data_IF_137440497417
#
_entry.id   IF_137440497417
#
_cell.length_a   1.000
_cell.length_b   1.000
_cell.length_c   1.000
_cell.angle_alpha   90.00
_cell.angle_beta   90.00
_cell.angle_gamma   90.00
#
_symmetry.space_group_name_H-M   'P 1'
#
loop_
_entity.id
_entity.type
_entity.pdbx_description
1 polymer ?
#
# COMPACT_ATOMS: atom_id res chain seq x y z
N UNK A 1 -13.14 -54.39 -37.82
CA UNK A 1 -13.93 -53.87 -36.79
C UNK A 1 -12.49 -53.21 -35.97
N UNK A 2 -12.14 -51.40 -36.14
CA UNK A 2 -11.30 -50.67 -35.44
C UNK A 2 -12.12 -50.04 -33.85
N UNK A 3 -11.90 -50.65 -32.70
CA UNK A 3 -12.01 -49.85 -31.90
C UNK A 3 -11.32 -48.55 -31.42
N UNK A 4 -12.35 -47.29 -31.39
CA UNK A 4 -11.43 -46.31 -31.00
C UNK A 4 -11.94 -45.87 -29.36
N UNK A 5 -10.83 -46.06 -28.95
CA UNK A 5 -10.72 -45.68 -27.56
C UNK A 5 -10.43 -44.65 -27.23
N UNK A 6 -12.54 -43.99 -26.63
CA UNK A 6 -11.67 -42.10 -26.27
C UNK A 6 -11.41 -42.26 -24.99
N UNK A 7 -10.29 -40.89 -25.45
CA UNK A 7 -10.11 -40.63 -24.04
C UNK A 7 -10.58 -39.82 -23.18
N UNK A 8 -11.11 -40.19 -22.22
CA UNK A 8 -11.79 -38.67 -21.56
C UNK A 8 -11.04 -37.76 -20.63
N UNK A 9 -10.65 -36.97 -20.91
CA UNK A 9 -9.60 -35.82 -20.00
C UNK A 9 -10.58 -35.16 -18.88
N UNK A 10 -10.70 -36.01 -17.60
CA UNK A 10 -11.67 -35.21 -16.59
C UNK A 10 -10.59 -33.70 -16.65
N UNK A 11 -11.27 -32.64 -16.55
CA UNK A 11 -10.57 -31.47 -15.82
C UNK A 11 -11.18 -31.28 -14.67
N UNK A 12 -10.27 -31.79 -13.90
CA UNK A 12 -10.38 -30.89 -12.23
C UNK A 12 -9.74 -29.76 -11.93
N UNK A 13 -10.87 -29.03 -11.09
CA UNK A 13 -10.54 -27.77 -10.78
C UNK A 13 -9.03 -27.55 -10.03
N UNK A 14 -8.81 -26.35 -10.65
CA UNK A 14 -7.17 -25.84 -10.28
C UNK A 14 -7.81 -24.91 -9.00
N UNK A 15 -7.53 -26.16 -7.71
CA UNK A 15 -7.70 -24.90 -7.01
C UNK A 15 -7.10 -23.79 -6.82
N UNK A 16 -6.87 -23.05 -6.46
CA UNK A 16 -6.04 -21.82 -6.00
C UNK A 16 -5.78 -22.52 -4.67
N UNK A 17 -4.29 -21.83 -4.10
CA UNK A 17 -4.38 -22.10 -2.51
C UNK A 17 -5.01 -20.67 -1.70
N UNK A 18 -5.91 -21.65 -1.17
CA UNK A 18 -6.31 -20.46 0.24
C UNK A 18 -5.29 -19.56 0.57
N UNK A 19 -6.30 -17.85 0.50
CA UNK A 19 -4.67 -16.94 0.66
C UNK A 19 -4.60 -16.46 2.40
N UNK A 20 -3.77 -16.67 2.44
CA UNK A 20 -2.75 -16.68 4.06
C UNK A 20 -4.81 -15.64 4.96
N UNK A 21 -4.85 -16.15 5.98
CA UNK A 21 -5.52 -15.43 6.76
C UNK A 21 -4.90 -13.91 7.20
N UNK A 22 -5.47 -13.00 7.00
CA UNK A 22 -5.36 -11.34 7.40
C UNK A 22 -6.11 -11.00 8.64
N UNK A 23 -5.42 -10.53 9.49
CA UNK A 23 -6.10 -9.60 10.59
C UNK A 23 -4.89 -8.53 10.83
N UNK A 24 -5.83 -7.22 10.60
CA UNK A 24 -5.60 -5.73 10.51
C UNK A 24 -5.10 -5.44 12.00
N UNK A 25 -5.42 -6.24 13.22
CA UNK A 25 -5.67 -5.99 14.23
C UNK A 25 -4.70 -5.35 15.02
N UNK A 26 -3.69 -6.01 14.69
CA UNK A 26 -1.48 -5.29 15.21
C UNK A 26 -1.58 -4.25 14.92
N UNK A 27 -1.44 -3.83 13.57
CA UNK A 27 -1.38 -2.69 13.04
C UNK A 27 -2.60 -1.22 13.84
N UNK A 28 -3.52 -1.60 13.72
CA UNK A 28 -5.03 -0.66 14.20
C UNK A 28 -4.52 -0.63 15.79
N UNK A 29 -3.57 -1.72 16.82
CA UNK A 29 -3.70 -1.27 17.65
C UNK A 29 -1.81 -0.28 18.17
N UNK A 30 -1.18 -0.39 17.04
CA UNK A 30 -0.23 0.65 16.89
C UNK A 30 -0.66 1.58 16.42
N UNK A 31 -1.53 2.31 15.51
CA UNK A 31 -1.70 3.11 15.08
C UNK A 31 -2.79 4.50 15.89
N UNK A 32 -3.90 3.70 16.47
CA UNK A 32 -4.23 4.19 17.35
C UNK A 32 -3.79 4.25 19.14
N UNK A 33 -2.70 3.38 19.07
CA UNK A 33 -1.35 4.00 20.42
C UNK A 33 -0.74 4.88 20.33
N UNK A 34 -1.00 5.79 18.73
CA UNK A 34 0.15 6.75 18.42
C UNK A 34 1.82 5.99 18.08
N UNK A 35 1.93 4.76 17.89
CA UNK A 35 2.85 4.20 17.20
C UNK A 35 3.59 4.96 16.40
N UNK A 36 5.32 5.30 15.87
CA UNK A 36 5.69 5.90 14.60
C UNK A 36 6.26 4.62 13.66
N UNK A 37 6.11 3.23 13.90
CA UNK A 37 6.59 1.81 13.29
C UNK A 37 5.87 0.93 13.33
N UNK A 38 4.06 1.34 12.74
CA UNK A 38 3.52 0.45 12.80
C UNK A 38 3.42 -0.61 11.11
N UNK A 39 4.39 -0.27 10.21
CA UNK A 39 4.14 -0.84 9.39
C UNK A 39 4.31 -2.36 9.07
N UNK A 40 3.88 -3.45 8.76
CA UNK A 40 3.96 -4.64 8.70
C UNK A 40 3.87 -4.96 9.45
N UNK A 41 3.33 -4.85 10.73
CA UNK A 41 2.57 -5.92 12.02
C UNK A 41 1.46 -6.61 11.87
N UNK A 42 0.56 -6.28 10.86
CA UNK A 42 -0.22 -7.76 10.13
C UNK A 42 -0.06 -8.51 9.28
N UNK A 43 0.95 -7.60 8.47
CA UNK A 43 1.35 -8.65 7.29
C UNK A 43 2.63 -9.29 8.04
N UNK A 44 3.24 -9.02 9.10
CA UNK A 44 4.38 -10.39 9.18
C UNK A 44 3.05 -11.09 10.49
N UNK A 45 2.48 -10.93 10.98
CA UNK A 45 1.07 -11.72 11.85
C UNK A 45 0.36 -12.27 10.72
N UNK A 46 0.48 -12.08 9.73
CA UNK A 46 -0.36 -12.93 8.44
C UNK A 46 0.86 -13.55 7.90
N UNK A 47 2.25 -13.79 8.17
CA UNK A 47 3.00 -14.34 7.62
C UNK A 47 3.34 -15.39 8.23
N UNK A 48 3.11 -15.48 9.62
CA UNK A 48 3.68 -16.44 10.82
C UNK A 48 2.72 -16.82 10.49
N UNK A 49 1.10 -17.07 10.17
CA UNK A 49 0.22 -18.28 9.76
C UNK A 49 0.04 -19.32 8.70
N UNK A 50 -0.70 -20.17 8.81
CA UNK A 50 -0.47 -21.48 7.55
C UNK A 50 -0.41 -20.54 6.43
N UNK A 51 0.25 -20.83 5.20
CA UNK A 51 0.45 -20.59 3.73
C UNK A 51 0.69 -19.54 3.70
N UNK A 52 1.35 -18.26 5.01
CA UNK A 52 2.09 -17.09 4.50
C UNK A 52 3.22 -17.32 4.60
N UNK A 53 4.12 -18.03 5.00
CA UNK A 53 5.48 -17.82 4.58
C UNK A 53 6.17 -18.58 3.14
N UNK A 54 5.46 -18.39 2.66
CA UNK A 54 5.37 -18.89 1.25
C UNK A 54 5.54 -17.84 0.18
N UNK A 55 6.22 -17.51 -0.64
CA UNK A 55 6.80 -16.06 -1.49
C UNK A 55 5.26 -15.84 -1.93
N UNK A 56 4.33 -16.38 -2.18
CA UNK A 56 3.14 -15.74 -2.79
C UNK A 56 2.00 -14.96 -1.52
N UNK A 57 2.38 -16.26 -0.20
CA UNK A 57 1.65 -15.89 0.72
C UNK A 57 2.17 -14.23 1.54
N UNK A 58 3.49 -14.30 1.41
CA UNK A 58 4.23 -13.34 1.59
C UNK A 58 4.21 -11.75 0.87
N UNK A 59 3.44 -11.84 -0.34
CA UNK A 59 3.11 -10.97 -1.13
C UNK A 59 1.57 -10.29 -1.08
N UNK A 60 0.67 -11.78 -0.84
CA UNK A 60 -0.19 -11.89 0.03
C UNK A 60 -0.37 -10.86 1.29
N UNK A 61 -0.08 -10.91 1.93
CA UNK A 61 0.17 -10.38 3.44
C UNK A 61 0.54 -9.14 3.61
N UNK A 62 1.44 -9.04 2.30
CA UNK A 62 2.50 -7.41 2.44
C UNK A 62 1.18 -6.33 2.18
N UNK A 63 0.42 -7.09 0.46
CA UNK A 63 -1.07 -6.58 -0.31
C UNK A 63 -1.33 -6.43 1.00
N UNK A 64 -2.39 -6.83 1.43
CA UNK A 64 -2.72 -6.86 2.41
C UNK A 64 -3.17 -5.40 3.27
N UNK A 65 -1.65 -5.29 4.25
CA UNK A 65 -1.67 -4.52 4.63
C UNK A 65 -1.18 -2.93 4.01
N UNK A 66 -0.86 -3.08 3.11
CA UNK A 66 -0.78 -1.83 2.23
C UNK A 66 -2.40 -1.38 1.67
N UNK A 67 -2.60 -2.09 1.53
CA UNK A 67 -4.47 -1.59 0.84
C UNK A 67 -4.81 -0.94 2.45
N UNK A 68 -4.84 -1.44 3.10
CA UNK A 68 -5.25 -0.67 4.57
C UNK A 68 -4.30 0.71 4.89
N UNK A 69 -3.34 0.88 4.21
CA UNK A 69 -2.24 2.09 4.35
C UNK A 69 -2.77 2.76 3.59
N UNK A 70 -3.05 2.50 2.18
CA UNK A 70 -3.55 3.50 0.78
C UNK A 70 -4.88 3.75 1.41
N UNK A 71 -5.63 3.26 1.85
CA UNK A 71 -7.29 3.50 1.87
C UNK A 71 -7.27 4.65 3.16
N UNK A 72 -6.02 4.95 3.93
CA UNK A 72 -5.91 6.01 5.03
C UNK A 72 -4.81 6.85 4.50
N UNK A 73 -3.93 7.03 3.21
CA UNK A 73 -3.08 7.77 2.52
C UNK A 73 -4.15 8.35 2.22
N UNK A 74 -5.04 7.73 1.11
CA UNK A 74 -6.16 8.71 0.49
C UNK A 74 -7.19 9.43 1.10
N UNK A 75 -7.70 9.19 2.09
CA UNK A 75 -8.46 10.10 3.15
C UNK A 75 -7.77 11.24 3.86
N UNK A 76 -6.32 10.81 4.07
CA UNK A 76 -5.62 12.10 4.76
C UNK A 76 -5.76 13.09 3.44
N UNK A 77 -5.48 12.32 2.27
CA UNK A 77 -4.52 13.59 1.28
C UNK A 77 -6.17 14.42 0.79
N UNK A 78 -7.35 13.73 1.05
CA UNK A 78 -8.62 14.56 0.33
C UNK A 78 -8.51 15.81 1.68
N UNK A 79 -8.55 15.19 3.43
CA UNK A 79 -8.56 16.05 4.04
C UNK A 79 -7.44 17.40 4.18
N UNK A 80 -6.26 17.02 3.80
CA UNK A 80 -5.34 17.83 3.94
C UNK A 80 -5.17 18.73 2.26
N UNK A 81 -6.33 18.19 1.28
CA UNK A 81 -6.43 19.05 -0.47
C UNK A 81 -7.50 19.92 0.55
N UNK A 82 -8.55 19.49 0.97
CA UNK A 82 -9.71 20.33 1.39
C UNK A 82 -9.21 21.69 2.37
N UNK A 83 -8.12 21.10 3.30
CA UNK A 83 -7.37 22.44 4.02
C UNK A 83 -6.70 23.25 2.96
N UNK A 84 -5.96 22.92 1.92
CA UNK A 84 -5.00 23.41 1.03
C UNK A 84 -5.74 24.11 -0.31
N UNK A 85 -7.18 23.98 -0.55
CA UNK A 85 -8.11 24.92 -1.15
C UNK A 85 -8.44 25.75 -0.43
N UNK A 86 -9.30 25.42 0.96
CA UNK A 86 -9.75 26.72 1.98
C UNK A 86 -8.57 28.06 1.94
N UNK A 87 -7.47 27.75 2.56
CA UNK A 87 -6.21 28.56 2.19
C UNK A 87 -6.02 29.26 0.77
N UNK A 88 -6.04 28.64 0.13
CA UNK A 88 -5.81 29.31 -1.22
C UNK A 88 -7.22 30.25 -1.37
N UNK A 89 -8.23 30.04 -1.59
CA UNK A 89 -9.40 30.73 -1.33
C UNK A 89 -9.19 31.96 -0.74
N UNK A 90 -8.59 31.49 1.14
CA UNK A 90 -9.05 32.78 1.34
C UNK A 90 -7.82 33.93 0.94
N UNK A 91 -6.73 33.24 1.02
CA UNK A 91 -5.38 33.92 0.11
C UNK A 91 -6.11 34.98 -1.38
N UNK A 92 -6.74 34.14 -1.94
CA UNK A 92 -6.95 34.52 -2.89
C UNK A 92 -8.19 36.25 -2.87
N UNK A 93 -9.31 35.86 -1.79
CA UNK A 93 -9.90 36.88 -1.28
C UNK A 93 -9.56 38.21 -0.78
N UNK A 94 -8.26 37.79 -0.38
CA UNK A 94 -7.13 38.75 0.05
C UNK A 94 -6.47 39.32 -1.32
N UNK A 95 -6.18 39.19 -2.39
CA UNK A 95 -5.67 39.75 -3.00
C UNK A 95 -3.93 39.28 -2.85
N UNK A 96 -3.77 38.15 -2.25
CA UNK A 96 -2.20 37.96 -2.07
C UNK A 96 -1.60 37.08 -3.35
N UNK A 97 0.00 37.45 -3.08
CA UNK A 97 0.58 36.54 -4.35
C UNK A 97 1.47 35.27 -4.42
N UNK A 98 0.63 35.13 -3.05
CA UNK A 98 1.10 33.74 -2.25
C UNK A 98 1.23 32.61 -3.38
N UNK A 99 1.82 31.86 -3.75
CA UNK A 99 1.53 30.53 -4.67
C UNK A 99 0.52 29.47 -3.85
N UNK A 100 -0.43 28.92 -4.47
CA UNK A 100 -1.12 28.02 -4.26
C UNK A 100 -1.22 26.73 -3.85
N UNK A 101 -1.76 26.49 -2.37
CA UNK A 101 -1.11 25.17 -1.75
C UNK A 101 -1.89 23.62 -2.10
N UNK A 102 -2.94 23.99 -2.99
CA UNK A 102 -3.31 22.99 -3.67
C UNK A 102 -2.73 21.95 -4.90
N UNK A 103 -2.53 23.04 -5.86
CA UNK A 103 -1.78 22.51 -6.73
C UNK A 103 -0.51 22.07 -6.50
N UNK A 104 -0.01 22.60 -5.49
CA UNK A 104 1.39 22.04 -4.97
C UNK A 104 1.72 20.71 -4.62
N UNK A 105 0.36 20.32 -3.79
CA UNK A 105 0.06 19.12 -2.60
C UNK A 105 -0.44 18.15 -3.80
N UNK A 106 -0.84 18.29 -4.74
CA UNK A 106 -1.04 17.45 -6.05
C UNK A 106 0.43 17.19 -6.49
N UNK A 107 1.07 18.31 -6.71
CA UNK A 107 2.19 17.73 -7.68
C UNK A 107 3.08 17.00 -6.80
N UNK A 108 3.73 17.28 -5.35
CA UNK A 108 3.98 16.11 -4.77
C UNK A 108 3.10 15.02 -4.42
N UNK A 109 2.45 14.46 -4.67
CA UNK A 109 1.78 13.19 -4.55
C UNK A 109 1.77 12.41 -5.72
N UNK A 110 1.71 13.25 -7.02
CA UNK A 110 1.74 12.09 -8.33
C UNK A 110 3.43 12.17 -8.23
N UNK A 111 4.36 13.11 -7.93
CA UNK A 111 5.68 12.74 -8.27
C UNK A 111 6.35 11.66 -6.88
N UNK A 112 5.87 11.69 -6.10
CA UNK A 112 6.17 10.90 -4.86
C UNK A 112 5.57 9.20 -5.33
N UNK A 113 4.33 8.94 -5.82
CA UNK A 113 4.07 7.76 -6.88
C UNK A 113 4.59 7.10 -7.78
N UNK A 114 5.30 8.39 -8.61
CA UNK A 114 6.60 7.86 -9.33
C UNK A 114 7.83 7.23 -8.90
N UNK A 115 7.96 7.75 -7.84
CA UNK A 115 9.13 7.55 -6.69
C UNK A 115 8.72 6.29 -6.15
N UNK A 116 7.46 5.89 -5.66
CA UNK A 116 7.86 4.62 -5.26
C UNK A 116 7.84 3.43 -6.24
N UNK A 117 7.23 3.64 -7.27
CA UNK A 117 6.87 3.02 -8.62
C UNK A 117 8.35 2.82 -8.79
N UNK A 118 9.50 3.35 -8.78
CA UNK A 118 11.03 3.62 -9.16
C UNK A 118 11.39 2.66 -8.13
N UNK A 119 11.26 3.11 -6.96
CA UNK A 119 12.04 2.52 -5.60
C UNK A 119 11.59 1.08 -5.57
N UNK A 120 10.60 0.59 -5.91
CA UNK A 120 9.48 -0.72 -5.58
C UNK A 120 10.25 -1.42 -6.76
N UNK A 121 10.31 -0.86 -7.58
CA UNK A 121 11.05 -1.89 -9.02
C UNK A 121 12.48 -2.12 -8.86
N UNK A 122 13.15 -0.96 -8.71
CA UNK A 122 14.61 -1.41 -8.07
C UNK A 122 14.84 -2.19 -6.84
N UNK A 123 13.96 -2.44 -5.72
CA UNK A 123 13.87 -3.38 -4.38
C UNK A 123 14.25 -4.76 -4.93
N UNK A 124 12.94 -5.24 -6.22
CA UNK A 124 12.93 -6.39 -6.46
C UNK A 124 14.31 -6.81 -7.57
N UNK A 125 14.59 -6.00 -8.12
CA UNK A 125 15.79 -6.16 -9.26
C UNK A 125 17.52 -6.36 -8.10
N UNK A 126 17.08 -6.03 -6.65
CA UNK A 126 18.09 -6.38 -5.70
C UNK A 126 17.60 -8.29 -5.67
N UNK A 127 17.01 -8.70 -6.05
CA UNK A 127 17.05 -10.38 -6.22
C UNK A 127 17.20 -11.54 -7.01
N UNK A 128 17.74 -10.50 -8.07
CA UNK A 128 18.21 -11.07 -9.17
C UNK A 128 17.68 -11.81 -10.00
N UNK A 129 16.21 -11.78 -10.15
CA UNK A 129 15.34 -12.66 -10.97
C UNK A 129 14.75 -13.91 -9.61
N UNK A 130 15.26 -13.76 -8.55
CA UNK A 130 14.26 -15.07 -7.53
C UNK A 130 13.01 -14.85 -7.41
N UNK A 131 12.86 -15.74 -6.55
CA UNK A 131 11.49 -15.62 -6.15
C UNK A 131 10.77 -14.38 -4.92
N UNK A 132 11.50 -14.27 -3.97
CA UNK A 132 11.88 -13.18 -3.53
C UNK A 132 12.01 -12.04 -3.75
N UNK A 133 11.92 -11.68 -5.06
CA UNK A 133 11.61 -10.30 -5.79
C UNK A 133 10.56 -9.90 -5.40
N UNK A 134 9.05 -10.27 -5.90
CA UNK A 134 7.76 -9.93 -5.33
C UNK A 134 7.61 -9.78 -3.98
N UNK A 135 7.83 -10.05 -3.04
CA UNK A 135 7.69 -10.23 -1.39
C UNK A 135 8.40 -8.72 -1.57
N UNK A 136 9.95 -8.56 -1.83
CA UNK A 136 11.07 -7.49 -1.80
C UNK A 136 10.03 -6.28 -2.37
N UNK A 137 9.34 -6.15 -3.42
CA UNK A 137 9.00 -4.65 -3.76
C UNK A 137 7.30 -4.54 -3.11
N UNK A 138 7.31 -5.98 -3.09
CA UNK A 138 5.46 -5.60 -1.75
C UNK A 138 5.70 -5.31 -0.85
N UNK A 139 6.89 -5.19 -0.02
CA UNK A 139 7.22 -4.71 1.39
C UNK A 139 8.09 -3.32 1.37
N UNK A 140 8.64 -2.72 -0.19
CA UNK A 140 9.05 -1.55 -0.23
C UNK A 140 7.41 -0.71 -0.66
N UNK A 141 6.99 -1.61 -1.75
CA UNK A 141 5.31 -0.12 -1.27
C UNK A 141 4.11 -0.28 -0.06
N UNK A 142 4.30 -1.34 0.92
CA UNK A 142 3.88 -1.18 1.69
C UNK A 142 4.92 0.11 2.69
N UNK A 143 5.94 0.19 3.07
CA UNK A 143 6.64 0.89 3.77
C UNK A 143 6.29 2.43 3.26
N UNK A 144 6.47 2.58 2.40
CA UNK A 144 6.42 3.68 1.03
C UNK A 144 5.19 4.43 1.62
N UNK A 145 3.79 3.43 1.55
CA UNK A 145 2.36 4.25 1.72
C UNK A 145 2.15 4.50 2.98
N UNK A 146 2.44 3.30 3.56
CA UNK A 146 2.62 4.06 5.25
C UNK A 146 3.43 5.46 6.08
N UNK A 147 4.50 5.22 5.49
CA UNK A 147 5.51 6.80 5.68
C UNK A 147 4.40 7.96 4.86
N UNK A 148 4.11 7.69 3.65
CA UNK A 148 3.14 8.69 3.29
C UNK A 148 1.89 8.82 3.74
N UNK A 149 1.25 8.02 4.24
CA UNK A 149 -0.09 8.24 5.11
C UNK A 149 0.29 8.88 6.55
N UNK A 150 1.53 8.68 6.56
CA UNK A 150 1.92 9.48 8.14
C UNK A 150 2.19 10.61 7.62
N UNK A 151 3.06 10.90 6.87
CA UNK A 151 3.39 12.18 6.66
C UNK A 151 2.17 13.56 6.10
N UNK A 152 1.31 13.08 5.32
CA UNK A 152 0.00 13.62 5.66
C UNK A 152 -0.86 14.13 6.92
N UNK A 153 -0.77 12.63 7.45
CA UNK A 153 -1.33 12.72 8.63
C UNK A 153 -0.21 14.10 9.54
N UNK A 154 0.81 14.41 9.42
CA UNK A 154 1.65 15.57 10.10
C UNK A 154 1.09 16.79 10.11
N UNK A 155 0.36 16.97 8.46
CA UNK A 155 0.14 18.30 8.29
C UNK A 155 -1.58 18.23 8.82
N UNK A 156 -2.31 17.25 9.39
CA UNK A 156 -3.76 17.31 10.04
C UNK A 156 -3.02 17.88 11.34
N UNK A 157 -2.34 17.45 12.21
CA UNK A 157 -2.01 18.11 13.40
C UNK A 157 -1.25 19.37 13.41
N UNK A 158 -0.35 19.27 12.21
CA UNK A 158 0.05 21.28 12.33
C UNK A 158 -1.30 21.77 12.36
N UNK A 159 -1.47 22.72 13.53
CA UNK A 159 -2.30 23.46 13.20
C UNK A 159 -3.69 23.13 14.42
N UNK A 160 -3.13 22.46 14.89
CA UNK A 160 -3.99 22.05 16.62
C UNK A 160 -4.05 22.62 17.07
#
# INVERSE_FOLDING_TARGET
MRAALALILLAAPVAAQEPPAFDPAPLLACVEGGGDDCAGLAANACMEGEGGSSTVGMGFCLGAERDWWDARLNDRYQQVMARAKAADAELEGLGSAAAPQAPALREMQRAWIAYCDAACTYEATRWGGGTGAGPAAAQCALNLTARQATYLDGYLREGR
#
